data_IF_021651821018
#
_entry.id   IF_021651821018
#
_cell.length_a   1.000
_cell.length_b   1.000
_cell.length_c   1.000
_cell.angle_alpha   90.00
_cell.angle_beta   90.00
_cell.angle_gamma   90.00
#
_symmetry.space_group_name_H-M   'P 1'
#
loop_
_entity.id
_entity.type
_entity.pdbx_description
1 polymer ?
#
# COMPACT_ATOMS: atom_id res chain seq x y z
N UNK A 1 14.94 -9.40 24.44
CA UNK A 1 13.72 -9.04 23.88
C UNK A 1 13.36 -7.38 23.81
N UNK A 2 13.96 -7.01 22.22
CA UNK A 2 13.82 -5.18 22.33
C UNK A 2 12.31 -4.97 22.24
N UNK A 3 11.97 -3.70 22.89
CA UNK A 3 10.44 -3.39 22.98
C UNK A 3 10.61 -2.64 21.71
N UNK A 4 9.85 -3.12 20.98
CA UNK A 4 9.00 -2.46 19.91
C UNK A 4 8.97 -0.81 20.83
N UNK A 5 9.65 -0.03 19.52
CA UNK A 5 9.18 1.18 20.04
C UNK A 5 7.89 1.79 20.32
N UNK A 6 6.91 1.71 20.01
CA UNK A 6 5.60 1.81 19.81
C UNK A 6 4.73 1.02 20.48
N UNK A 7 3.48 2.15 21.00
CA UNK A 7 2.50 1.44 21.43
C UNK A 7 1.69 0.25 20.36
N UNK A 8 1.87 -1.17 20.82
CA UNK A 8 1.25 -1.94 19.72
C UNK A 8 -0.30 -1.66 19.59
N UNK A 9 -0.45 -1.94 18.22
CA UNK A 9 -1.93 -1.55 17.90
C UNK A 9 -2.83 -2.16 18.72
N UNK A 10 -4.04 -1.26 18.99
CA UNK A 10 -4.73 -1.82 20.12
C UNK A 10 -5.38 -2.48 19.65
N UNK A 11 -6.31 -4.06 19.67
CA UNK A 11 -7.03 -4.50 19.27
C UNK A 11 -8.24 -4.06 18.59
N UNK A 12 -8.71 -3.01 19.46
CA UNK A 12 -10.12 -2.70 19.31
C UNK A 12 -10.59 -1.65 18.33
N UNK A 13 -9.34 -1.02 17.63
CA UNK A 13 -9.16 -0.17 16.33
C UNK A 13 -9.00 -0.30 15.42
N UNK A 14 -9.98 0.02 14.53
CA UNK A 14 -9.63 -0.21 12.93
C UNK A 14 -8.00 0.25 12.30
N UNK A 15 -7.21 -0.04 11.87
CA UNK A 15 -5.83 -0.30 11.11
C UNK A 15 -6.06 1.11 10.41
N UNK A 16 -6.54 1.52 9.75
CA UNK A 16 -6.88 2.87 9.23
C UNK A 16 -8.50 3.78 9.02
N UNK A 17 -8.47 4.80 9.48
CA UNK A 17 -10.14 5.49 9.51
C UNK A 17 -9.78 6.79 8.81
N UNK A 18 -9.90 6.94 7.62
CA UNK A 18 -10.30 8.01 6.32
C UNK A 18 -11.93 9.24 7.02
N UNK A 19 -11.92 10.36 7.84
CA UNK A 19 -13.00 10.68 8.13
C UNK A 19 -12.98 12.17 7.18
N UNK A 20 -14.21 12.50 6.77
CA UNK A 20 -14.59 13.89 5.86
C UNK A 20 -13.14 14.48 5.19
N UNK A 21 -12.28 13.52 4.69
CA UNK A 21 -10.90 14.37 3.89
C UNK A 21 -11.53 14.75 3.00
N UNK A 22 -10.86 16.32 2.31
CA UNK A 22 -11.12 16.74 1.24
C UNK A 22 -9.86 17.61 0.88
N UNK A 23 -9.36 17.34 -0.62
CA UNK A 23 -8.07 18.03 -0.50
C UNK A 23 -8.24 18.58 -2.10
N UNK A 24 -8.11 19.78 -2.32
CA UNK A 24 -7.67 20.44 -3.61
C UNK A 24 -6.57 21.12 -3.92
N UNK A 25 -6.19 21.65 -5.33
CA UNK A 25 -5.38 22.45 -5.85
C UNK A 25 -5.67 23.61 -6.82
N UNK A 26 -5.50 24.56 -6.34
CA UNK A 26 -6.35 25.77 -7.04
C UNK A 26 -7.65 25.76 -6.54
N UNK A 27 -7.97 25.95 -7.43
CA UNK A 27 -9.82 25.89 -7.71
C UNK A 27 -10.37 24.30 -7.92
N UNK A 28 -9.35 23.85 -8.54
CA UNK A 28 -10.06 21.98 -8.60
C UNK A 28 -9.82 20.96 -7.14
N UNK A 29 -10.67 21.03 -6.80
CA UNK A 29 -11.59 19.64 -5.91
C UNK A 29 -11.19 18.33 -6.23
N UNK A 30 -10.11 17.61 -5.53
CA UNK A 30 -9.79 16.50 -6.40
C UNK A 30 -10.01 15.54 -4.65
N UNK A 31 -10.47 15.55 -3.95
CA UNK A 31 -10.75 15.09 -2.98
C UNK A 31 -12.03 15.74 -2.10
N UNK A 32 -13.12 15.26 -2.05
CA UNK A 32 -14.54 15.96 -1.44
C UNK A 32 -15.12 15.40 -0.70
N UNK A 33 -14.78 15.49 0.68
CA UNK A 33 -15.44 14.72 2.02
C UNK A 33 -15.28 13.21 1.36
N UNK A 34 -13.77 12.52 1.90
CA UNK A 34 -14.13 11.28 1.33
C UNK A 34 -13.98 10.83 2.40
N UNK A 35 -14.49 9.52 2.76
CA UNK A 35 -14.34 8.49 4.35
C UNK A 35 -14.00 7.42 3.29
N UNK A 36 -13.26 6.44 4.50
CA UNK A 36 -13.15 5.17 4.15
C UNK A 36 -12.53 4.47 5.63
N UNK A 37 -12.87 3.58 5.99
CA UNK A 37 -12.83 2.78 7.48
C UNK A 37 -11.97 1.47 6.73
N UNK A 38 -10.61 0.91 7.18
CA UNK A 38 -10.10 -0.13 6.27
C UNK A 38 -10.38 -1.31 7.82
N UNK A 39 -10.45 -2.29 7.74
CA UNK A 39 -10.97 -3.53 8.62
C UNK A 39 -9.56 -4.09 8.76
N UNK A 40 -8.87 -4.89 10.06
CA UNK A 40 -8.15 -6.03 10.39
C UNK A 40 -8.11 -6.75 8.98
N UNK A 41 -6.48 -6.93 8.28
CA UNK A 41 -6.74 -8.24 8.03
C UNK A 41 -7.27 -7.94 6.17
N UNK A 42 -8.01 -6.64 5.86
CA UNK A 42 -9.10 -6.37 4.50
C UNK A 42 -8.08 -5.92 3.58
N UNK A 43 -8.20 -6.41 2.25
CA UNK A 43 -7.60 -5.62 1.07
C UNK A 43 -8.97 -5.22 0.75
N UNK A 44 -8.76 -3.44 0.70
CA UNK A 44 -9.62 -2.55 -0.11
C UNK A 44 -9.28 -1.89 -1.27
N UNK A 45 -9.92 -2.12 -2.44
CA UNK A 45 -9.23 -2.11 -3.51
C UNK A 45 -10.21 -0.33 -3.75
N UNK A 46 -9.63 0.43 -4.42
CA UNK A 46 -9.86 2.22 -4.63
C UNK A 46 -9.91 1.79 -5.97
N UNK A 47 -11.27 2.17 -6.75
CA UNK A 47 -11.36 1.80 -8.02
C UNK A 47 -12.05 3.19 -8.62
N UNK A 48 -11.16 3.56 -9.68
CA UNK A 48 -11.64 5.00 -10.21
C UNK A 48 -11.54 5.31 -11.38
N UNK A 49 -11.61 6.44 -12.15
CA UNK A 49 -10.46 7.24 -13.13
C UNK A 49 -9.51 7.43 -13.04
N UNK A 50 -9.37 7.52 -14.61
CA UNK A 50 -7.30 8.29 -14.31
C UNK A 50 -8.06 9.42 -13.93
N UNK A 51 -6.72 9.81 -13.05
CA UNK A 51 -7.01 11.26 -12.18
C UNK A 51 -8.24 11.58 -11.28
N UNK A 52 -8.97 10.71 -10.98
CA UNK A 52 -10.23 10.83 -9.67
C UNK A 52 -9.64 11.20 -8.64
N UNK A 53 -8.20 11.14 -8.19
CA UNK A 53 -7.40 11.50 -6.98
C UNK A 53 -6.70 10.60 -6.05
N UNK A 54 -6.77 9.00 -6.74
CA UNK A 54 -6.69 7.87 -5.95
C UNK A 54 -5.35 8.20 -5.33
N UNK A 55 -4.14 8.09 -5.79
CA UNK A 55 -2.80 8.62 -5.66
C UNK A 55 -2.48 10.01 -4.31
N UNK A 56 -3.25 10.76 -4.83
CA UNK A 56 -3.06 12.29 -4.00
C UNK A 56 -4.30 11.62 -2.35
N UNK A 57 -5.01 10.84 -2.86
CA UNK A 57 -5.57 9.68 -1.22
C UNK A 57 -4.71 9.26 -0.27
N UNK A 58 -3.72 8.09 -1.15
CA UNK A 58 -2.97 7.52 -0.47
C UNK A 58 -2.07 8.40 0.37
N UNK A 59 -1.07 9.75 -0.54
CA UNK A 59 -0.64 10.77 -0.38
C UNK A 59 -0.47 11.44 0.80
N UNK A 60 -2.27 11.69 0.81
CA UNK A 60 -2.63 11.98 2.03
C UNK A 60 -2.58 10.88 3.23
N UNK A 61 -2.83 9.58 3.09
CA UNK A 61 -2.71 8.67 4.19
C UNK A 61 -1.02 8.61 4.70
N UNK A 62 -0.24 8.47 3.77
CA UNK A 62 1.62 8.60 4.70
C UNK A 62 1.91 10.04 5.02
N UNK A 63 1.25 11.09 4.91
CA UNK A 63 1.13 12.40 5.24
C UNK A 63 2.55 12.78 4.17
N UNK A 64 2.39 12.46 2.53
CA UNK A 64 3.11 13.06 2.66
C UNK A 64 2.54 14.67 1.61
N UNK A 65 1.23 14.27 1.06
CA UNK A 65 0.53 15.46 1.21
C UNK A 65 -1.03 15.79 2.78
N UNK A 66 -0.90 17.29 3.11
CA UNK A 66 -1.89 17.35 4.19
C UNK A 66 -3.52 17.59 3.33
N UNK A 67 -4.06 17.26 4.00
CA UNK A 67 -5.61 17.47 3.20
C UNK A 67 -5.99 18.81 3.71
N UNK A 68 -6.72 19.39 3.27
CA UNK A 68 -7.25 21.03 3.54
C UNK A 68 -8.44 20.53 4.91
N UNK A 69 -9.34 19.53 4.59
CA UNK A 69 -10.05 18.90 5.62
C UNK A 69 -10.00 17.31 5.99
N UNK A 70 -10.99 17.50 7.12
CA UNK A 70 -11.13 16.04 7.64
C UNK A 70 -9.57 15.78 8.71
N UNK A 71 -9.74 14.09 8.63
CA UNK A 71 -8.94 13.33 9.36
C UNK A 71 -8.70 12.05 8.85
N UNK A 72 -7.27 11.29 9.91
CA UNK A 72 -6.64 10.60 9.29
C UNK A 72 -5.93 9.60 10.20
N UNK A 73 -6.39 8.28 10.72
CA UNK A 73 -5.80 8.09 11.34
C UNK A 73 -5.45 6.65 11.46
N UNK A 74 -4.12 6.34 11.91
CA UNK A 74 -3.91 4.75 11.65
C UNK A 74 -3.67 4.29 13.46
N UNK A 75 -4.32 3.64 13.79
CA UNK A 75 -4.19 2.48 14.74
C UNK A 75 -4.62 3.74 16.02
N UNK A 76 -5.41 4.80 15.25
CA UNK A 76 -6.16 5.95 16.48
C UNK A 76 -5.22 6.89 16.37
N UNK A 77 -4.04 7.05 15.64
CA UNK A 77 -3.13 8.23 15.87
C UNK A 77 -2.97 8.79 14.64
N UNK A 78 -3.79 10.54 14.88
CA UNK A 78 -4.23 11.40 13.91
C UNK A 78 -2.95 11.76 13.14
N UNK A 79 -2.86 11.52 11.96
CA UNK A 79 -1.61 11.85 10.32
C UNK A 79 -1.48 13.58 10.20
N UNK A 80 -2.79 13.86 10.52
CA UNK A 80 -2.77 15.43 10.30
C UNK A 80 -1.98 16.48 11.42
N UNK A 81 -0.73 17.50 11.26
CA UNK A 81 -0.61 17.97 12.44
C UNK A 81 0.61 17.27 13.53
N UNK A 82 0.86 15.98 13.53
CA UNK A 82 1.90 15.56 14.00
C UNK A 82 3.41 15.61 13.60
N UNK A 83 4.33 16.12 14.99
CA UNK A 83 5.51 16.21 14.28
C UNK A 83 6.69 15.39 13.60
N UNK A 84 7.23 15.92 13.10
CA UNK A 84 8.32 14.90 11.70
C UNK A 84 8.40 13.52 12.44
N UNK A 85 9.16 13.04 13.65
CA UNK A 85 9.51 12.01 14.35
C UNK A 85 8.32 11.02 14.74
N UNK A 86 6.94 11.73 15.23
CA UNK A 86 5.98 11.01 15.18
C UNK A 86 5.39 10.53 13.95
N UNK A 87 5.25 11.38 12.89
CA UNK A 87 5.02 10.98 11.66
C UNK A 87 5.98 9.47 11.11
N UNK A 88 7.14 9.64 11.12
CA UNK A 88 8.13 8.61 11.23
C UNK A 88 7.56 7.44 11.86
N UNK A 89 7.49 7.71 12.39
CA UNK A 89 7.37 6.20 13.65
C UNK A 89 5.63 5.99 12.95
N UNK A 90 4.53 6.30 12.75
CA UNK A 90 3.70 6.09 12.23
C UNK A 90 3.69 5.43 10.61
N UNK A 91 4.42 6.02 9.92
CA UNK A 91 5.39 5.40 9.04
C UNK A 91 5.84 4.06 8.93
N UNK A 92 6.53 3.64 10.09
CA UNK A 92 6.63 2.13 10.35
C UNK A 92 5.99 1.12 10.29
N UNK A 93 4.43 1.56 10.79
CA UNK A 93 3.50 0.19 10.34
C UNK A 93 2.77 0.69 9.23
N UNK A 94 3.11 1.44 8.26
CA UNK A 94 2.53 1.44 6.64
C UNK A 94 4.15 1.38 5.88
N UNK A 95 3.91 0.10 4.82
CA UNK A 95 4.43 -0.10 3.58
C UNK A 95 3.98 0.02 2.45
N UNK A 96 4.98 0.60 1.39
CA UNK A 96 4.14 1.86 0.45
C UNK A 96 5.07 1.09 -0.44
N UNK A 97 4.25 0.27 -1.68
CA UNK A 97 4.62 -0.50 -2.90
C UNK A 97 3.92 1.04 -4.26
N UNK A 98 5.37 1.45 -4.62
CA UNK A 98 4.98 3.25 -5.53
C UNK A 98 5.02 2.23 -7.10
N UNK A 99 4.00 2.95 -7.85
CA UNK A 99 3.67 2.82 -9.56
C UNK A 99 5.19 2.32 -10.12
N UNK A 100 6.06 2.62 -10.29
CA UNK A 100 7.25 2.76 -10.50
C UNK A 100 8.19 2.16 -9.66
N UNK A 101 8.14 1.52 -8.91
CA UNK A 101 8.71 -0.07 -8.19
C UNK A 101 9.43 0.99 -6.90
N UNK A 102 10.25 2.29 -7.70
CA UNK A 102 11.12 3.02 -6.71
C UNK A 102 12.31 2.28 -6.00
N UNK A 103 12.91 1.34 -6.61
CA UNK A 103 13.97 1.07 -6.15
C UNK A 103 15.25 2.00 -6.85
N UNK A 104 16.28 1.82 -6.09
CA UNK A 104 17.41 2.66 -6.36
C UNK A 104 18.39 2.07 -7.19
N UNK A 105 18.83 2.94 -8.06
CA UNK A 105 19.51 2.05 -9.56
C UNK A 105 21.21 1.76 -8.61
N UNK A 106 21.09 2.71 -7.84
CA UNK A 106 22.64 2.57 -7.54
C UNK A 106 22.92 1.59 -6.41
N UNK A 107 22.05 0.23 -6.33
CA UNK A 107 22.56 -0.41 -4.74
C UNK A 107 21.78 -1.50 -5.58
N UNK A 108 22.86 -2.71 -4.84
CA UNK A 108 21.86 -3.76 -5.20
C UNK A 108 21.03 -4.42 -4.39
N UNK A 109 20.00 -5.49 -4.89
CA UNK A 109 19.11 -6.22 -4.08
C UNK A 109 19.09 -5.85 -2.79
N UNK A 110 20.24 -6.50 -2.30
CA UNK A 110 20.19 -6.67 -0.84
C UNK A 110 20.45 -5.23 -0.20
N UNK A 111 20.70 -3.79 -0.56
CA UNK A 111 21.14 -2.79 -0.13
C UNK A 111 19.75 -1.95 -0.43
N UNK A 112 18.92 -2.64 -1.24
CA UNK A 112 17.62 -2.29 -1.40
C UNK A 112 16.99 -2.20 -0.23
N UNK A 113 16.79 -3.84 -0.14
CA UNK A 113 16.32 -4.49 1.18
C UNK A 113 16.67 -4.33 1.96
N UNK A 114 18.21 -3.80 2.75
CA UNK A 114 18.61 -3.36 3.59
C UNK A 114 18.22 -1.48 4.06
N UNK A 115 17.91 -1.02 2.67
CA UNK A 115 17.71 0.58 3.38
C UNK A 115 16.89 1.01 4.25
N UNK A 116 15.36 0.66 4.16
CA UNK A 116 14.48 0.30 5.25
C UNK A 116 15.07 0.33 6.64
N UNK A 117 16.07 -0.69 7.00
CA UNK A 117 16.66 -1.29 7.93
C UNK A 117 17.37 0.17 8.72
N UNK A 118 18.15 0.38 8.06
CA UNK A 118 19.37 1.52 8.45
C UNK A 118 18.47 2.84 8.89
N UNK A 119 17.51 2.73 9.69
CA UNK A 119 17.05 3.99 10.26
C UNK A 119 17.20 3.78 11.44
N UNK A 120 17.65 5.35 11.98
CA UNK A 120 18.67 5.40 13.40
C UNK A 120 17.68 4.71 14.59
N UNK A 121 16.64 4.83 14.76
CA UNK A 121 16.40 4.37 15.75
C UNK A 121 16.04 2.53 15.83
N UNK A 122 16.79 1.85 14.37
CA UNK A 122 16.36 0.47 14.62
C UNK A 122 17.82 -0.02 14.84
N UNK A 123 18.09 -0.88 15.74
CA UNK A 123 19.25 -1.42 16.24
C UNK A 123 19.26 -2.94 16.05
N UNK A 124 19.65 -3.27 14.83
CA UNK A 124 19.92 -4.35 14.12
C UNK A 124 21.19 -5.04 14.68
N UNK A 125 21.78 -6.39 14.52
CA UNK A 125 22.87 -7.19 14.44
C UNK A 125 22.80 -6.94 13.19
N UNK A 126 24.00 -7.17 11.81
CA UNK A 126 24.63 -7.68 10.97
C UNK A 126 23.41 -9.01 10.64
N UNK A 127 23.84 -9.83 10.82
CA UNK A 127 23.53 -11.22 11.05
C UNK A 127 21.21 -11.23 11.38
N UNK A 128 20.76 -10.38 12.20
CA UNK A 128 19.32 -10.24 11.80
C UNK A 128 19.07 -9.93 10.76
N UNK A 129 19.91 -8.56 10.20
CA UNK A 129 19.66 -8.10 8.71
C UNK A 129 19.68 -8.96 7.77
N UNK A 130 20.64 -9.76 7.68
CA UNK A 130 20.92 -10.65 6.93
C UNK A 130 19.86 -12.12 7.16
N UNK A 131 19.38 -12.21 8.08
CA UNK A 131 18.08 -13.23 7.98
C UNK A 131 16.55 -11.87 7.61
N UNK A 132 16.31 -11.29 7.89
CA UNK A 132 15.19 -10.19 6.88
C UNK A 132 15.24 -10.51 5.77
N UNK A 133 16.59 -10.05 5.13
CA UNK A 133 17.03 -9.93 3.62
C UNK A 133 16.68 -11.21 3.24
N UNK A 134 16.84 -12.79 3.33
CA UNK A 134 16.59 -13.88 2.74
C UNK A 134 15.51 -14.01 3.28
N UNK A 135 14.79 -13.72 4.39
CA UNK A 135 12.95 -13.93 4.51
C UNK A 135 12.67 -13.24 3.54
N UNK A 136 12.79 -11.90 3.09
CA UNK A 136 12.36 -11.20 2.37
C UNK A 136 12.68 -11.71 1.01
N UNK A 137 13.29 -12.14 0.47
CA UNK A 137 13.58 -12.37 -0.81
C UNK A 137 12.83 -14.00 -0.85
N UNK A 138 13.02 -14.73 0.15
CA UNK A 138 11.98 -16.18 0.30
C UNK A 138 10.41 -15.82 -0.14
N UNK A 139 10.26 -14.60 0.34
CA UNK A 139 8.93 -14.60 0.49
C UNK A 139 8.07 -14.04 -1.41
N UNK A 140 9.55 -14.05 -2.14
CA UNK A 140 8.97 -13.46 -3.33
C UNK A 140 9.57 -14.23 -4.08
N UNK A 141 10.20 -15.03 -4.23
CA UNK A 141 11.05 -16.58 -4.80
C UNK A 141 12.27 -16.09 -5.82
N UNK A 142 13.11 -15.25 -5.06
CA UNK A 142 14.14 -14.61 -5.42
C UNK A 142 15.22 -14.41 -4.59
N UNK A 143 15.73 -15.33 -4.09
CA UNK A 143 16.57 -16.28 -2.76
C UNK A 143 18.25 -15.70 -3.85
N UNK A 144 18.07 -16.05 -4.83
CA UNK A 144 19.42 -15.99 -5.68
C UNK A 144 19.79 -14.48 -6.26
N UNK A 145 19.33 -13.38 -5.89
CA UNK A 145 18.95 -12.27 -6.16
C UNK A 145 20.20 -10.88 -5.78
N UNK A 146 19.87 -11.30 -4.72
CA UNK A 146 20.88 -10.71 -3.69
C UNK A 146 21.69 -9.63 -4.41
N UNK A 147 22.96 -10.20 -4.92
CA UNK A 147 23.84 -9.29 -4.79
C UNK A 147 23.95 -9.01 -6.61
N UNK A 148 22.37 -8.83 -7.11
CA UNK A 148 22.14 -8.09 -8.57
C UNK A 148 21.86 -6.85 -8.31
N UNK A 149 22.04 -6.01 -9.41
CA UNK A 149 21.39 -4.79 -9.60
C UNK A 149 19.95 -4.82 -9.87
N UNK A 150 19.21 -4.10 -10.25
CA UNK A 150 17.93 -3.55 -10.50
C UNK A 150 17.87 -3.61 -12.05
N UNK A 151 18.63 -2.96 -12.65
CA UNK A 151 19.11 -3.09 -13.93
C UNK A 151 19.28 -4.04 -14.71
N UNK A 152 19.68 -5.57 -13.94
CA UNK A 152 19.96 -7.00 -14.00
C UNK A 152 18.39 -8.01 -13.59
N UNK A 153 17.27 -6.91 -13.22
CA UNK A 153 16.19 -7.87 -13.15
C UNK A 153 15.43 -7.74 -14.13
N UNK A 154 14.89 -8.41 -14.05
CA UNK A 154 12.92 -8.46 -15.36
C UNK A 154 12.05 -7.33 -14.62
N UNK A 155 11.53 -6.19 -15.40
CA UNK A 155 10.24 -6.23 -14.89
C UNK A 155 9.87 -6.51 -13.87
N UNK A 156 8.81 -7.56 -13.87
CA UNK A 156 8.48 -8.85 -12.82
C UNK A 156 9.04 -9.26 -11.98
N UNK A 157 10.42 -8.67 -11.67
CA UNK A 157 11.90 -9.47 -10.56
C UNK A 157 11.26 -7.85 -9.74
N UNK A 158 11.75 -6.79 -10.55
CA UNK A 158 11.91 -5.45 -10.16
C UNK A 158 10.66 -5.43 -9.02
N UNK A 159 9.17 -5.63 -9.48
CA UNK A 159 7.96 -5.55 -9.00
C UNK A 159 8.22 -5.77 -7.81
N UNK A 160 8.78 -7.47 -8.07
CA UNK A 160 8.57 -9.02 -6.57
C UNK A 160 9.55 -7.94 -5.46
N UNK A 161 10.63 -7.58 -6.19
CA UNK A 161 11.81 -6.79 -5.12
C UNK A 161 11.09 -5.94 -4.30
N UNK A 162 10.87 -4.69 -4.96
CA UNK A 162 10.23 -3.78 -4.72
C UNK A 162 8.74 -3.52 -3.34
N UNK A 163 8.21 -5.12 -4.03
CA UNK A 163 7.24 -5.64 -2.45
C UNK A 163 8.07 -6.58 -1.47
N UNK A 164 9.36 -7.31 -1.28
CA UNK A 164 9.80 -7.15 -0.77
C UNK A 164 10.39 -6.16 0.17
N UNK A 165 11.26 -5.09 -0.29
CA UNK A 165 11.19 -4.42 0.08
C UNK A 165 10.43 -3.61 1.48
N UNK A 166 9.14 -3.19 0.55
CA UNK A 166 7.82 -2.64 1.22
C UNK A 166 7.64 -3.65 2.60
N UNK A 167 7.77 -5.03 2.37
CA UNK A 167 7.45 -5.57 3.35
C UNK A 167 8.47 -5.91 4.54
N UNK A 168 9.81 -5.58 4.48
CA UNK A 168 11.17 -5.67 5.42
C UNK A 168 10.70 -5.58 6.46
N UNK A 169 10.05 -4.10 6.90
CA UNK A 169 9.79 -3.73 8.33
C UNK A 169 8.79 -4.53 8.73
N UNK A 170 7.88 -5.67 8.43
CA UNK A 170 6.61 -6.35 8.40
C UNK A 170 5.56 -5.03 8.99
N UNK A 171 4.72 -4.49 7.99
CA UNK A 171 4.05 -3.33 8.41
C UNK A 171 2.80 -4.14 8.42
N UNK A 172 2.08 -3.53 9.53
CA UNK A 172 0.46 -3.66 9.66
C UNK A 172 -0.72 -3.47 8.31
N UNK A 173 0.13 -2.64 7.73
CA UNK A 173 -0.91 -1.48 6.21
C UNK A 173 0.35 -1.52 5.78
N UNK A 174 -0.43 -1.72 4.20
CA UNK A 174 0.24 -1.74 3.19
C UNK A 174 -1.00 -0.92 1.63
N UNK A 175 0.11 0.32 1.25
CA UNK A 175 -0.58 0.94 0.06
C UNK A 175 0.29 0.10 -1.23
N UNK A 176 -0.91 -0.21 -1.59
CA UNK A 176 -0.25 -0.39 -3.21
C UNK A 176 -0.72 0.46 -4.35
N UNK A 177 -0.12 1.23 -4.78
CA UNK A 177 -0.19 2.12 -5.99
C UNK A 177 0.01 1.49 -7.36
N UNK A 178 -1.15 1.02 -8.10
CA UNK A 178 -0.83 0.45 -9.47
C UNK A 178 0.36 -0.93 -9.56
N UNK A 179 0.40 -1.94 -8.80
CA UNK A 179 1.11 -3.12 -8.73
C UNK A 179 1.31 -3.52 -9.31
N UNK A 180 0.26 -3.89 -10.38
CA UNK A 180 0.05 -4.89 -11.97
C UNK A 180 1.00 -3.74 -12.95
N UNK A 181 0.32 -2.97 -13.33
CA UNK A 181 1.04 -1.58 -14.18
C UNK A 181 2.16 -1.73 -15.09
N UNK A 182 1.59 -2.10 -16.05
CA UNK A 182 3.12 -2.50 -16.99
C UNK A 182 3.74 -3.87 -16.83
N UNK A 183 2.83 -4.68 -16.52
CA UNK A 183 3.47 -6.01 -16.37
C UNK A 183 2.32 -6.83 -17.72
N UNK A 184 2.65 -7.95 -17.99
CA UNK A 184 1.99 -8.74 -18.86
C UNK A 184 1.22 -9.58 -18.37
N UNK A 185 -0.09 -10.29 -18.34
CA UNK A 185 -0.94 -10.80 -17.88
C UNK A 185 -0.82 -11.73 -16.89
N UNK A 186 0.31 -12.81 -17.64
CA UNK A 186 0.44 -13.63 -16.25
C UNK A 186 1.40 -13.62 -15.49
N UNK A 187 2.72 -12.57 -15.43
CA UNK A 187 3.14 -11.50 -14.41
C UNK A 187 2.58 -10.68 -13.58
N UNK A 188 1.49 -10.15 -14.39
CA UNK A 188 0.38 -9.08 -13.35
C UNK A 188 -0.10 -10.19 -12.40
N UNK A 189 -1.25 -11.72 -12.52
CA UNK A 189 -1.38 -12.28 -11.78
C UNK A 189 -0.59 -12.78 -10.65
N UNK A 190 0.84 -13.19 -11.48
CA UNK A 190 1.96 -13.48 -10.41
C UNK A 190 1.82 -12.64 -8.63
N UNK A 191 1.84 -11.38 -9.23
CA UNK A 191 2.02 -10.28 -8.26
C UNK A 191 0.64 -9.99 -7.34
N UNK A 192 -0.65 -9.97 -8.23
CA UNK A 192 -1.77 -10.11 -7.24
C UNK A 192 -1.79 -11.76 -6.23
N UNK A 193 -1.36 -12.77 -7.24
CA UNK A 193 -1.41 -13.92 -5.82
C UNK A 193 -0.34 -13.59 -4.97
N UNK A 194 0.88 -13.07 -5.05
CA UNK A 194 1.87 -12.92 -4.23
C UNK A 194 1.18 -11.37 -2.96
N UNK A 195 0.29 -10.48 -3.56
CA UNK A 195 -0.36 -10.03 -2.71
C UNK A 195 -1.26 -10.40 -1.64
N UNK A 196 -1.79 -11.14 -1.86
CA UNK A 196 -3.23 -12.28 -1.21
C UNK A 196 -2.14 -12.91 -0.07
N UNK A 197 -1.80 -13.70 -0.80
CA UNK A 197 -0.09 -15.14 -0.13
C UNK A 197 0.39 -13.91 1.32
N UNK A 198 1.34 -12.90 0.70
CA UNK A 198 1.12 -11.92 2.06
C UNK A 198 0.64 -11.30 2.93
N UNK A 199 -0.77 -11.30 2.29
CA UNK A 199 -1.63 -10.46 3.59
C UNK A 199 -2.06 -11.70 4.39
N UNK A 200 -1.99 -12.51 3.97
CA UNK A 200 -2.81 -13.92 4.67
C UNK A 200 -1.27 -14.29 5.87
N UNK A 201 -0.17 -14.65 5.42
CA UNK A 201 1.33 -14.94 5.88
C UNK A 201 1.32 -13.57 6.95
N UNK A 202 0.99 -12.28 6.78
CA UNK A 202 1.28 -11.06 7.75
C UNK A 202 -0.06 -10.74 7.93
N UNK A 203 -0.86 -11.54 7.87
CA UNK A 203 -2.32 -10.56 8.84
C UNK A 203 -2.33 -9.13 8.14
N UNK A 204 -1.45 -8.56 7.19
CA UNK A 204 -1.86 -7.23 6.84
C UNK A 204 -3.25 -6.50 6.37
N UNK A 205 -3.73 -5.39 6.59
CA UNK A 205 -4.69 -4.78 5.84
C UNK A 205 -4.10 -3.91 4.70
N UNK A 206 -4.70 -3.65 3.82
CA UNK A 206 -4.23 -2.85 2.57
C UNK A 206 -5.21 -2.16 1.56
N UNK A 207 -4.77 -0.95 1.15
CA UNK A 207 -5.61 -0.10 0.42
C UNK A 207 -4.75 -0.80 -1.08
N UNK A 208 -5.14 -0.84 -2.18
CA UNK A 208 -4.55 -0.96 -3.80
C UNK A 208 -5.32 0.11 -4.46
N UNK A 209 -4.97 0.67 -4.78
CA UNK A 209 -5.18 1.14 -6.16
C UNK A 209 -5.11 1.02 -7.53
N UNK A 210 -5.99 0.42 -8.37
CA UNK A 210 -5.84 -0.55 -9.46
C UNK A 210 -7.04 -0.16 -10.30
N UNK A 211 -6.58 -0.30 -11.75
CA UNK A 211 -7.80 0.16 -12.85
C UNK A 211 -7.57 -1.27 -13.40
N UNK A 212 -6.76 -2.42 -13.15
CA UNK A 212 -7.22 -3.41 -13.57
C UNK A 212 -8.10 -4.37 -13.27
N UNK A 213 -8.97 -4.80 -13.70
CA UNK A 213 -10.43 -5.70 -13.30
C UNK A 213 -9.97 -6.78 -13.25
N UNK A 214 -8.84 -7.29 -13.12
CA UNK A 214 -8.33 -8.71 -13.22
C UNK A 214 -7.26 -8.88 -11.62
N UNK A 215 -6.95 -7.66 -11.06
CA UNK A 215 -6.28 -7.09 -10.15
C UNK A 215 -7.44 -7.00 -8.99
N UNK A 216 -8.27 -6.26 -9.57
CA UNK A 216 -9.45 -5.80 -8.39
C UNK A 216 -9.95 -7.37 -8.05
N UNK A 217 -10.71 -8.06 -9.06
CA UNK A 217 -11.49 -9.07 -8.71
C UNK A 217 -10.42 -10.18 -7.94
N UNK A 218 -9.06 -10.46 -8.26
CA UNK A 218 -8.51 -11.53 -7.49
C UNK A 218 -7.75 -10.88 -6.28
N UNK A 219 -7.75 -9.84 -5.64
CA UNK A 219 -7.22 -9.01 -4.40
C UNK A 219 -7.96 -8.48 -3.65
N UNK A 220 -8.85 -8.09 -4.27
CA UNK A 220 -10.38 -7.03 -3.20
C UNK A 220 -11.11 -8.43 -2.83
N UNK A 221 -11.16 -7.65 -1.25
CA UNK A 221 -12.52 -8.09 -0.22
C UNK A 221 -13.35 -6.77 -0.48
N UNK A 222 -13.06 -6.10 -0.34
CA UNK A 222 -13.97 -4.90 -0.49
C UNK A 222 -13.33 -3.69 -1.50
N UNK A 223 -14.23 -3.53 -2.38
CA UNK A 223 -14.14 -1.80 -3.91
C UNK A 223 -14.75 -0.86 -3.01
N UNK A 224 -13.86 0.12 -3.37
CA UNK A 224 -14.44 1.22 -3.07
C UNK A 224 -14.41 2.41 -4.45
N UNK A 225 -15.34 2.22 -4.75
CA UNK A 225 -15.71 3.88 -6.15
C UNK A 225 -14.95 4.89 -5.37
N UNK A 226 -14.18 5.48 -6.24
CA UNK A 226 -13.88 6.93 -5.92
C UNK A 226 -14.72 8.29 -7.22
N UNK A 227 -15.58 8.39 -7.01
CA UNK A 227 -16.16 9.24 -7.84
C UNK A 227 -16.35 10.58 -7.59
N UNK A 228 -15.78 11.44 -8.51
CA UNK A 228 -15.75 13.02 -7.65
C UNK A 228 -15.53 13.48 -6.24
N UNK A 229 -14.45 12.72 -6.31
CA UNK A 229 -13.69 12.76 -4.79
C UNK A 229 -14.25 11.90 -3.91
N UNK A 230 -15.41 11.62 -3.89
CA UNK A 230 -15.94 11.06 -3.05
C UNK A 230 -15.87 9.30 -2.78
N UNK A 231 -16.36 9.13 -1.61
CA UNK A 231 -16.52 7.21 -1.60
C UNK A 231 -18.05 7.25 -2.05
N UNK A 232 -18.19 7.00 -3.85
CA UNK A 232 -19.80 6.84 -4.15
C UNK A 232 -20.17 5.50 -3.84
N UNK A 233 -19.50 4.70 -3.62
CA UNK A 233 -20.47 3.14 -3.88
C UNK A 233 -19.04 2.42 -3.01
N UNK A 234 -19.87 1.36 -2.07
CA UNK A 234 -18.89 0.35 -1.76
C UNK A 234 -19.72 -1.04 -1.78
N UNK A 235 -18.85 -1.76 -1.91
CA UNK A 235 -19.35 -3.50 -2.13
C UNK A 235 -18.24 -4.50 -2.44
N UNK A 236 -18.71 -5.99 -2.41
CA UNK A 236 -17.76 -6.48 -2.53
C UNK A 236 -17.79 -6.82 -4.81
N UNK A 237 -16.82 -7.18 -5.26
CA UNK A 237 -16.26 -7.55 -6.83
C UNK A 237 -18.49 -7.81 -7.11
N UNK A 238 -18.56 -8.99 -7.04
CA UNK A 238 -20.15 -9.42 -7.15
C UNK A 238 -21.17 -8.41 -7.13
N UNK A 239 -21.17 -7.86 -6.22
CA UNK A 239 -22.05 -6.79 -5.92
C UNK A 239 -22.36 -5.71 -6.99
N UNK A 240 -21.14 -4.97 -7.29
CA UNK A 240 -20.87 -4.07 -7.83
C UNK A 240 -21.05 -3.97 -9.47
N UNK A 241 -20.28 -5.85 -9.91
CA UNK A 241 -20.31 -6.30 -10.96
C UNK A 241 -21.64 -6.02 -11.60
N UNK A 242 -22.87 -6.70 -10.75
CA UNK A 242 -24.30 -7.12 -10.97
C UNK A 242 -24.87 -5.46 -10.41
N UNK A 243 -24.55 -4.73 -10.22
CA UNK A 243 -25.04 -3.07 -10.31
C UNK A 243 -25.80 -2.70 -11.49
N UNK A 244 -26.96 -2.08 -11.42
CA UNK A 244 -27.45 -1.15 -12.58
C UNK A 244 -27.18 -0.11 -12.83
N UNK A 245 -26.38 0.64 -11.44
CA UNK A 245 -26.38 2.07 -11.41
C UNK A 245 -25.37 2.30 -12.95
N UNK A 246 -25.53 3.22 -13.48
CA UNK A 246 -24.78 3.25 -14.83
C UNK A 246 -23.25 3.86 -14.61
N UNK A 247 -23.18 4.39 -13.28
CA UNK A 247 -21.92 5.19 -12.79
C UNK A 247 -21.08 3.88 -12.40
N UNK A 248 -21.80 2.85 -11.51
CA UNK A 248 -20.82 1.83 -11.60
C UNK A 248 -20.58 0.76 -13.06
N UNK A 249 -21.56 0.45 -13.43
CA UNK A 249 -21.26 -0.53 -14.99
C UNK A 249 -20.07 0.25 -15.59
N UNK A 250 -19.96 1.20 -16.01
CA UNK A 250 -18.70 1.43 -16.99
C UNK A 250 -17.50 1.43 -16.26
N UNK A 251 -17.28 0.71 -15.14
CA UNK A 251 -15.73 0.11 -14.65
C UNK A 251 -15.96 -1.45 -14.89
N UNK A 252 -17.25 -2.30 -15.22
CA UNK A 252 -17.12 -3.55 -15.37
C UNK A 252 -17.37 -3.66 -17.03
N UNK A 253 -17.41 -3.16 -18.15
CA UNK A 253 -17.70 -3.12 -19.34
C UNK A 253 -16.49 -2.98 -19.64
#
# INVERSE_FOLDING_TARGET
MASKPFAEPQPSQPPLVIQHVSKSFGTRKVLDDFNLVVQEKENVVILGKSGAGKSVLIKCVIGLLVPDQGSIRIYGTEVMGIGKDELDRVRTHIGFLFQGNALYDSMSVRENLEFPLRRHWIKLKQKEVDQMVMEALENVNLENTADMMPSELSGGMQKRIALARTMILKPSIILYDEPTTGLDPVTARDIDDLIVKLQDKYSTSSIIISHDMNCVKNTADRIVLLLDGKSYREGTFNELESSEDENIKQFFE
#
